data_IF_482150813438
#
_entry.id   IF_482150813438
#
_cell.length_a   1.000
_cell.length_b   1.000
_cell.length_c   1.000
_cell.angle_alpha   90.00
_cell.angle_beta   90.00
_cell.angle_gamma   90.00
#
_symmetry.space_group_name_H-M   'P 1'
#
loop_
_entity.id
_entity.type
_entity.pdbx_description
1 polymer ?
#
# COMPACT_ATOMS: atom_id res chain seq x y z
N UNK A 1 -8.68 1.50 0.35
CA UNK A 1 -7.83 2.96 -0.20
C UNK A 1 -8.59 3.09 -1.47
N UNK A 2 -9.20 4.27 -1.53
CA UNK A 2 -10.51 4.77 -2.59
C UNK A 2 -9.77 6.01 -2.78
N UNK A 3 -9.98 6.48 -4.61
CA UNK A 3 -9.34 7.44 -5.09
C UNK A 3 -11.12 8.68 -6.08
N UNK A 4 -11.11 9.37 -5.53
CA UNK A 4 -12.08 10.30 -6.38
C UNK A 4 -11.87 11.29 -6.86
N UNK A 5 -11.00 11.05 -8.48
CA UNK A 5 -10.80 12.03 -9.30
C UNK A 5 -12.66 12.82 -10.27
N UNK A 6 -11.91 14.22 -10.53
CA UNK A 6 -12.65 14.81 -12.03
C UNK A 6 -12.71 15.88 -11.80
N UNK A 7 -13.54 16.78 -12.77
CA UNK A 7 -13.88 18.03 -12.62
C UNK A 7 -14.21 19.14 -11.90
N UNK A 8 -14.02 20.18 -11.88
CA UNK A 8 -14.77 21.09 -10.75
C UNK A 8 -16.14 21.51 -10.82
N UNK A 9 -16.33 21.40 -9.57
CA UNK A 9 -18.20 20.92 -9.39
C UNK A 9 -19.11 19.88 -9.98
N UNK A 10 -17.73 18.89 -9.84
CA UNK A 10 -18.90 17.65 -9.76
C UNK A 10 -19.37 16.60 -8.88
N UNK A 11 -19.28 17.41 -7.45
CA UNK A 11 -19.48 17.11 -6.34
C UNK A 11 -18.70 16.36 -5.59
N UNK A 12 -17.43 15.99 -5.85
CA UNK A 12 -16.19 15.14 -5.60
C UNK A 12 -16.46 15.24 -3.57
N UNK A 13 -16.09 16.76 -2.71
CA UNK A 13 -15.79 16.80 -1.73
C UNK A 13 -17.30 16.18 -0.95
N UNK A 14 -18.33 16.65 -1.05
CA UNK A 14 -19.48 15.83 -0.86
C UNK A 14 -19.36 14.89 -0.78
N UNK A 15 -19.36 13.79 -1.83
CA UNK A 15 -19.62 12.38 -2.17
C UNK A 15 -18.21 11.71 -1.53
N UNK A 16 -16.84 12.23 -1.38
CA UNK A 16 -16.18 11.48 -0.87
C UNK A 16 -16.16 11.73 0.91
N UNK A 17 -16.87 12.79 1.27
CA UNK A 17 -16.73 13.09 2.37
C UNK A 17 -17.87 12.26 3.33
N UNK A 18 -19.33 11.71 2.52
CA UNK A 18 -20.10 11.32 2.72
C UNK A 18 -20.09 9.45 2.96
N UNK A 19 -19.07 9.19 1.56
CA UNK A 19 -18.72 8.04 1.34
C UNK A 19 -17.41 7.61 2.65
N UNK A 20 -17.31 8.75 2.89
CA UNK A 20 -15.56 8.25 3.81
C UNK A 20 -16.69 7.85 5.23
N UNK A 21 -17.28 8.58 5.84
CA UNK A 21 -18.38 8.61 6.87
C UNK A 21 -19.17 7.24 6.48
N UNK A 22 -19.57 6.77 5.66
CA UNK A 22 -20.75 5.73 5.13
C UNK A 22 -19.48 4.22 5.51
N UNK A 23 -18.27 4.18 5.55
CA UNK A 23 -17.53 3.27 5.30
C UNK A 23 -16.13 3.59 6.37
N UNK A 24 -16.90 4.50 7.51
CA UNK A 24 -15.82 4.43 8.41
C UNK A 24 -14.22 5.02 8.18
N UNK A 25 -14.22 5.21 6.74
CA UNK A 25 -12.85 5.78 5.98
C UNK A 25 -12.13 7.13 6.32
N UNK A 26 -11.20 7.74 6.64
CA UNK A 26 -10.12 8.84 6.98
C UNK A 26 -11.01 9.30 5.36
N UNK A 27 -11.25 10.76 5.76
CA UNK A 27 -11.24 11.31 4.37
C UNK A 27 -9.67 12.08 4.40
N UNK A 28 -9.39 12.53 3.30
CA UNK A 28 -8.06 12.81 2.74
C UNK A 28 -8.28 14.02 1.47
N UNK A 29 -8.56 15.18 1.89
CA UNK A 29 -9.29 16.40 0.79
C UNK A 29 -7.47 16.86 0.63
N UNK A 30 -7.16 16.09 -0.38
CA UNK A 30 -6.02 16.63 -1.25
C UNK A 30 -5.84 18.38 -1.90
N UNK A 31 -6.88 19.10 -1.90
CA UNK A 31 -7.30 19.64 -2.79
C UNK A 31 -7.18 20.80 -1.49
N UNK A 32 -7.05 20.65 -0.54
CA UNK A 32 -7.08 21.47 1.18
C UNK A 32 -6.05 21.78 1.41
N UNK A 33 -4.96 20.32 1.29
CA UNK A 33 -3.55 20.77 1.42
C UNK A 33 -2.97 21.83 0.57
N UNK A 34 -3.17 21.80 -0.75
CA UNK A 34 -2.60 22.44 -1.52
C UNK A 34 -3.34 24.07 -1.02
N UNK A 35 -4.23 24.17 -1.33
CA UNK A 35 -4.95 25.49 -0.38
C UNK A 35 -4.24 26.06 0.95
N UNK A 36 -3.92 25.20 1.62
CA UNK A 36 -2.89 25.51 2.66
C UNK A 36 -1.88 26.14 2.43
N UNK A 37 -0.96 25.34 1.28
CA UNK A 37 -0.20 26.30 1.14
C UNK A 37 -0.10 27.80 0.25
N UNK A 38 -1.26 27.93 -0.33
CA UNK A 38 -1.64 28.98 -1.36
C UNK A 38 -1.94 30.20 -0.42
N UNK A 39 -2.45 29.22 1.24
CA UNK A 39 -2.33 30.52 1.92
C UNK A 39 -1.35 31.18 2.60
N UNK A 40 -0.59 29.97 3.08
CA UNK A 40 1.17 30.48 3.10
C UNK A 40 1.64 31.30 2.36
N UNK A 41 1.63 31.27 0.96
CA UNK A 41 2.12 31.77 0.39
C UNK A 41 1.93 33.26 0.23
N UNK A 42 0.26 33.38 0.26
CA UNK A 42 -0.58 34.76 0.40
C UNK A 42 0.04 35.38 1.93
N UNK A 43 0.01 34.42 2.51
CA UNK A 43 0.10 35.61 4.02
C UNK A 43 1.86 36.06 4.14
N UNK A 44 2.64 35.00 3.03
CA UNK A 44 3.71 35.77 3.58
C UNK A 44 4.61 36.90 2.54
N UNK A 45 3.66 36.57 1.22
CA UNK A 45 3.77 37.73 -0.18
C UNK A 45 5.13 36.84 -1.22
N UNK A 46 5.23 35.93 -0.73
CA UNK A 46 5.96 34.74 -1.66
C UNK A 46 5.25 34.67 -2.62
N UNK A 47 6.44 35.04 -4.11
CA UNK A 47 6.21 34.61 -5.02
C UNK A 47 5.22 33.53 -5.59
N UNK A 48 4.10 33.17 -5.84
CA UNK A 48 3.40 31.93 -6.33
C UNK A 48 4.40 31.71 -7.78
N UNK A 49 4.83 31.47 -8.31
CA UNK A 49 6.27 31.32 -9.24
C UNK A 49 7.48 30.15 -8.45
N UNK A 50 7.74 29.31 -9.57
CA UNK A 50 8.83 28.27 -9.76
C UNK A 50 9.81 29.11 -9.14
N UNK A 51 10.66 29.17 -8.13
CA UNK A 51 12.00 29.25 -7.98
C UNK A 51 12.69 29.32 -6.47
N UNK A 52 13.76 29.46 -6.19
CA UNK A 52 14.42 29.49 -4.81
C UNK A 52 13.59 30.43 -3.65
N UNK A 53 12.86 31.33 -3.79
CA UNK A 53 12.25 32.24 -2.93
C UNK A 53 11.21 31.42 -2.66
N UNK A 54 10.35 30.62 -2.89
CA UNK A 54 9.40 29.66 -3.01
C UNK A 54 9.92 28.60 -2.70
N UNK A 55 10.49 27.75 -3.02
CA UNK A 55 11.43 26.27 -2.26
C UNK A 55 11.75 26.59 -0.45
N UNK A 56 12.59 27.46 -0.66
CA UNK A 56 12.91 28.10 1.31
C UNK A 56 11.86 28.67 1.42
N UNK A 57 11.03 29.26 1.51
CA UNK A 57 9.42 29.45 2.04
C UNK A 57 8.50 27.97 2.42
N UNK A 58 8.65 27.21 1.09
CA UNK A 58 7.74 25.89 1.55
C UNK A 58 8.67 25.22 2.42
N UNK A 59 9.85 24.99 2.02
CA UNK A 59 10.88 24.19 3.02
C UNK A 59 10.50 24.20 5.00
N UNK A 60 10.20 24.79 4.74
CA UNK A 60 10.09 24.89 7.24
C UNK A 60 8.53 24.59 7.41
N UNK A 61 7.45 24.79 6.16
CA UNK A 61 6.18 24.40 6.66
C UNK A 61 5.60 23.39 6.80
N UNK A 62 4.49 22.96 7.66
CA UNK A 62 4.35 21.62 7.76
C UNK A 62 2.77 21.63 7.75
N UNK A 63 2.07 21.09 6.73
CA UNK A 63 0.80 20.97 6.25
C UNK A 63 0.42 19.38 6.91
N UNK A 64 -1.00 19.12 7.38
CA UNK A 64 -1.24 17.96 8.57
C UNK A 64 -2.58 17.85 7.97
N UNK A 65 -3.24 16.57 7.86
CA UNK A 65 -4.55 16.26 8.16
C UNK A 65 -5.14 15.52 9.41
N UNK A 66 -6.25 15.91 10.40
CA UNK A 66 -6.51 15.27 11.81
C UNK A 66 -7.82 15.44 11.50
N UNK A 67 -8.60 13.94 11.18
CA UNK A 67 -9.69 14.01 11.67
C UNK A 67 -11.07 14.40 9.93
N UNK A 68 -10.10 14.68 9.15
CA UNK A 68 -10.41 15.58 7.72
C UNK A 68 -10.51 17.30 7.78
N UNK A 69 -9.51 17.45 9.00
CA UNK A 69 -9.43 18.85 9.18
C UNK A 69 -8.08 19.17 8.97
N UNK A 70 -7.75 20.24 8.16
CA UNK A 70 -6.40 20.88 7.54
C UNK A 70 -6.02 21.55 8.28
N UNK A 71 -3.98 21.77 8.68
CA UNK A 71 -4.13 22.60 9.65
C UNK A 71 -2.38 22.82 8.72
N UNK A 72 -2.12 23.99 9.10
CA UNK A 72 -1.14 24.70 8.45
C UNK A 72 0.00 25.14 9.65
N UNK A 73 1.25 24.74 10.03
CA UNK A 73 2.61 24.80 11.30
C UNK A 73 1.74 24.74 12.52
N UNK A 74 0.42 23.74 12.32
CA UNK A 74 -0.66 23.66 13.75
C UNK A 74 -1.75 24.36 14.01
N UNK A 75 -1.91 25.27 13.58
CA UNK A 75 -3.71 26.29 12.88
C UNK A 75 -4.26 25.63 11.91
N UNK A 76 -5.51 25.64 12.88
CA UNK A 76 -6.25 24.64 12.08
C UNK A 76 -6.75 25.68 10.94
N UNK A 77 -6.69 25.56 9.31
CA UNK A 77 -6.71 26.43 8.28
C UNK A 77 -8.44 25.69 7.29
N UNK A 78 -8.93 24.99 8.28
CA UNK A 78 -9.82 24.29 7.63
C UNK A 78 -10.92 25.13 6.62
N UNK A 79 -11.42 26.37 7.02
CA UNK A 79 -12.78 26.70 6.68
C UNK A 79 -11.75 28.52 6.14
N UNK A 80 -10.72 28.83 6.36
CA UNK A 80 -10.13 29.56 5.71
C UNK A 80 -9.90 29.40 4.43
N UNK A 81 -8.92 29.02 4.01
CA UNK A 81 -8.63 27.79 2.74
C UNK A 81 -10.07 27.90 2.05
N UNK A 82 -10.96 27.84 1.86
CA UNK A 82 -12.46 27.80 1.30
C UNK A 82 -12.54 29.17 0.46
N UNK A 83 -11.87 30.02 0.87
CA UNK A 83 -11.91 31.39 0.25
C UNK A 83 -12.02 31.39 -1.42
N UNK A 84 -12.68 32.34 -2.29
CA UNK A 84 -12.38 32.50 -3.50
C UNK A 84 -10.87 32.71 -3.60
N UNK A 85 -10.29 33.88 -2.99
CA UNK A 85 -8.58 34.58 -3.14
C UNK A 85 -7.73 33.50 -2.91
N UNK A 86 -8.14 32.82 -1.83
CA UNK A 86 -7.24 31.30 -1.82
C UNK A 86 -7.17 29.97 -3.54
N UNK A 87 -8.75 30.18 -3.40
CA UNK A 87 -8.75 28.97 -4.83
C UNK A 87 -8.19 29.55 -6.00
N UNK A 88 -8.00 30.78 -6.06
CA UNK A 88 -7.23 31.16 -6.92
C UNK A 88 -5.82 30.94 -7.20
N UNK A 89 -5.35 31.88 -5.87
CA UNK A 89 -3.46 31.54 -6.11
C UNK A 89 -3.32 29.56 -5.77
N UNK A 90 -4.27 29.32 -5.51
CA UNK A 90 -4.39 27.47 -5.73
C UNK A 90 -3.83 27.29 -6.92
N UNK A 91 -5.08 27.22 -7.82
CA UNK A 91 -4.90 26.99 -9.30
C UNK A 91 -3.56 27.43 -9.77
N UNK A 92 -2.94 28.46 -9.46
CA UNK A 92 -1.47 28.97 -9.94
C UNK A 92 -0.46 27.97 -9.08
N UNK A 93 -0.32 27.67 -8.04
CA UNK A 93 0.75 26.60 -7.71
C UNK A 93 0.61 25.65 -7.97
N UNK A 94 -0.21 24.96 -7.72
CA UNK A 94 -0.53 23.39 -8.21
C UNK A 94 0.17 22.90 -9.72
N UNK A 95 0.51 23.87 -10.41
CA UNK A 95 0.92 23.46 -11.52
C UNK A 95 3.25 23.65 -11.21
N UNK A 96 3.22 23.99 -10.00
CA UNK A 96 4.59 24.24 -9.65
C UNK A 96 5.24 22.84 -9.13
N UNK A 97 6.00 22.40 -9.30
CA UNK A 97 6.54 20.88 -9.59
C UNK A 97 6.98 21.31 -7.42
N UNK A 98 8.01 22.39 -7.06
CA UNK A 98 8.63 22.43 -5.76
C UNK A 98 7.07 22.24 -5.18
N UNK A 99 5.88 22.60 -5.52
CA UNK A 99 4.73 22.95 -4.64
C UNK A 99 4.43 21.37 -4.30
N UNK A 100 4.38 20.53 -5.65
CA UNK A 100 3.79 19.59 -5.49
C UNK A 100 4.87 18.16 -4.74
N UNK A 101 6.46 18.53 -5.23
CA UNK A 101 7.25 18.13 -4.55
C UNK A 101 6.85 17.99 -2.44
N UNK A 102 6.83 18.61 -2.42
CA UNK A 102 5.94 18.98 -0.79
C UNK A 102 4.77 18.51 -0.03
N UNK A 103 3.74 18.17 -1.48
CA UNK A 103 2.39 17.87 -0.83
C UNK A 103 2.25 16.25 -1.02
N UNK A 104 2.69 15.89 -2.22
CA UNK A 104 2.26 14.60 -3.11
C UNK A 104 3.48 13.44 -1.65
N UNK A 105 3.96 13.37 -1.10
CA UNK A 105 4.92 12.14 -0.40
C UNK A 105 4.22 12.66 0.91
N UNK A 106 2.99 13.78 0.82
CA UNK A 106 2.50 13.63 2.88
C UNK A 106 1.03 12.79 2.63
N UNK A 107 0.37 13.28 1.23
CA UNK A 107 -0.75 12.39 0.46
C UNK A 107 -0.62 10.92 0.80
N UNK A 108 1.02 10.26 -0.08
CA UNK A 108 1.19 9.00 -0.15
C UNK A 108 0.94 8.79 1.18
N UNK A 109 1.88 9.34 2.16
CA UNK A 109 1.71 9.41 3.73
C UNK A 109 0.11 8.45 4.22
N UNK A 110 -0.48 9.48 3.98
CA UNK A 110 -1.82 9.41 4.90
C UNK A 110 -2.80 8.63 4.61
N UNK A 111 -2.33 7.70 2.83
CA UNK A 111 -3.18 6.69 2.11
C UNK A 111 -2.37 5.58 2.38
N UNK A 112 -1.06 5.35 3.00
CA UNK A 112 -0.79 4.08 3.66
C UNK A 112 -0.90 3.84 4.78
N UNK A 113 -1.72 4.68 5.65
CA UNK A 113 -2.18 4.01 7.15
C UNK A 113 -3.64 3.18 6.30
N UNK A 114 -3.99 3.21 4.96
CA UNK A 114 -5.14 2.73 4.47
C UNK A 114 -6.48 3.05 5.04
N UNK A 115 -7.52 2.15 5.05
CA UNK A 115 -8.88 3.16 5.23
C UNK A 115 -9.23 4.53 4.61
N UNK A 116 -8.66 4.56 3.79
CA UNK A 116 -8.71 6.59 3.69
C UNK A 116 -9.63 6.30 2.01
N UNK A 117 -10.21 7.62 1.73
CA UNK A 117 -11.11 7.88 0.71
C UNK A 117 -10.07 9.64 0.29
N UNK A 118 -9.61 9.32 -1.03
CA UNK A 118 -8.57 10.62 -1.29
C UNK A 118 -9.83 11.34 -2.45
N UNK A 119 -9.77 12.75 -2.24
CA UNK A 119 -10.63 13.39 -3.20
C UNK A 119 -9.29 14.20 -3.78
N UNK A 120 -9.70 14.12 -5.35
CA UNK A 120 -8.95 15.22 -6.12
C UNK A 120 -8.62 15.34 -7.29
N UNK A 121 -7.76 15.06 -8.16
CA UNK A 121 -7.20 15.62 -9.73
C UNK A 121 -6.85 14.68 -10.29
N UNK A 122 -5.63 14.20 -9.79
CA UNK A 122 -4.61 12.96 -9.90
C UNK A 122 -4.65 12.03 -9.01
N UNK A 123 -5.49 11.87 -7.81
CA UNK A 123 -5.22 10.79 -6.58
C UNK A 123 -5.12 9.91 -7.46
N UNK A 124 -6.15 9.05 -8.38
CA UNK A 124 -5.83 7.49 -8.87
C UNK A 124 -4.51 7.63 -10.01
N UNK A 125 -4.20 8.85 -10.70
CA UNK A 125 -2.91 8.92 -11.52
C UNK A 125 -1.78 8.55 -10.80
N UNK A 126 -1.62 9.68 -9.98
CA UNK A 126 -0.45 10.18 -9.87
C UNK A 126 -0.03 9.86 -8.29
N UNK A 127 -1.13 9.91 -7.03
CA UNK A 127 -0.34 9.99 -5.80
C UNK A 127 -1.33 8.90 -5.62
N UNK A 128 -2.19 7.85 -5.66
CA UNK A 128 -2.31 6.37 -5.33
C UNK A 128 -2.41 6.02 -6.42
N UNK A 129 -1.62 5.68 -7.76
CA UNK A 129 -2.18 4.76 -8.96
C UNK A 129 -2.65 3.53 -8.87
N UNK A 130 -1.98 2.61 -7.60
CA UNK A 130 -2.71 1.24 -7.10
C UNK A 130 -3.59 1.34 -6.19
N UNK A 131 -4.29 2.44 -6.13
CA UNK A 131 -5.74 2.61 -5.22
C UNK A 131 -6.92 1.42 -5.64
N UNK A 132 -7.10 0.75 -4.99
CA UNK A 132 -8.15 -0.55 -4.77
C UNK A 132 -9.05 -0.42 -5.43
N UNK A 133 -9.91 0.88 -5.38
CA UNK A 133 -10.88 1.66 -5.94
C UNK A 133 -11.09 2.69 -6.38
N UNK A 134 -11.12 3.19 -7.94
CA UNK A 134 -11.02 4.27 -8.73
C UNK A 134 -12.09 4.81 -8.86
N UNK A 135 -12.80 5.97 -8.07
CA UNK A 135 -13.69 6.66 -9.38
C UNK A 135 -13.32 8.21 -10.39
N UNK A 136 -14.29 8.49 -10.97
CA UNK A 136 -13.94 9.92 -11.81
C UNK A 136 -15.06 10.21 -11.95
N UNK A 137 -15.53 11.21 -11.16
CA UNK A 137 -16.97 11.74 -11.63
C UNK A 137 -17.35 13.00 -12.91
N UNK A 138 -18.28 12.20 -13.49
CA UNK A 138 -18.23 13.45 -14.03
C UNK A 138 -19.42 14.20 -13.78
N UNK A 139 -19.94 15.46 -14.27
CA UNK A 139 -21.18 16.60 -14.62
C UNK A 139 -20.91 17.20 -16.13
N UNK A 140 -22.14 17.39 -16.10
CA UNK A 140 -22.17 18.22 -17.34
C UNK A 140 -21.87 19.82 -17.07
N UNK A 141 -21.25 20.85 -17.83
CA UNK A 141 -20.94 21.61 -17.36
C UNK A 141 -22.06 22.89 -16.50
N UNK A 142 -23.47 22.50 -17.27
CA UNK A 142 -24.06 23.31 -16.96
C UNK A 142 -24.98 22.16 -15.82
N UNK A 143 -25.02 21.24 -15.02
CA UNK A 143 -25.20 20.99 -14.10
C UNK A 143 -24.20 22.11 -12.86
N UNK A 144 -22.58 21.28 -13.25
CA UNK A 144 -22.05 22.15 -12.38
C UNK A 144 -22.05 23.43 -12.22
N UNK A 145 -22.15 24.29 -13.04
CA UNK A 145 -22.37 25.90 -12.62
C UNK A 145 -23.94 25.79 -12.04
N UNK A 146 -24.75 25.49 -12.04
CA UNK A 146 -26.57 25.43 -10.82
C UNK A 146 -25.56 25.32 -9.99
N UNK A 147 -24.82 23.72 -9.68
CA UNK A 147 -24.21 23.80 -7.99
C UNK A 147 -23.53 24.44 -7.62
N UNK A 148 -22.49 25.43 -8.42
CA UNK A 148 -21.51 26.00 -7.71
C UNK A 148 -22.53 27.50 -7.66
N UNK A 149 -23.36 27.81 -8.75
CA UNK A 149 -24.57 28.79 -7.97
C UNK A 149 -25.12 29.04 -6.47
N UNK A 150 -25.65 27.56 -6.63
CA UNK A 150 -26.37 27.59 -5.23
C UNK A 150 -25.46 27.04 -4.16
N UNK A 151 -23.98 27.02 -4.12
CA UNK A 151 -23.10 26.95 -3.23
C UNK A 151 -22.99 28.56 -2.97
N UNK A 152 -22.59 29.69 -3.55
CA UNK A 152 -22.45 31.13 -3.73
C UNK A 152 -23.59 31.52 -3.47
N UNK A 153 -25.18 31.41 -3.29
CA UNK A 153 -25.59 32.06 -3.03
C UNK A 153 -26.13 31.50 -1.59
N UNK A 154 -25.96 30.14 -1.24
CA UNK A 154 -26.12 29.88 0.26
C UNK A 154 -24.76 30.92 1.34
N UNK A 155 -23.86 31.70 0.60
CA UNK A 155 -23.22 32.43 1.35
C UNK A 155 -23.11 33.69 0.89
N UNK A 156 -24.09 34.06 0.05
CA UNK A 156 -24.62 35.38 0.25
C UNK A 156 -24.01 36.19 -1.14
N UNK A 157 -22.98 35.61 -1.81
CA UNK A 157 -22.43 35.67 -2.85
C UNK A 157 -23.58 35.29 -4.17
N UNK A 158 -23.12 36.72 -5.24
CA UNK A 158 -24.19 36.32 -6.17
C UNK A 158 -23.37 36.54 -7.24
N UNK A 159 -23.12 35.53 -8.48
CA UNK A 159 -22.64 35.46 -9.87
C UNK A 159 -23.57 35.01 -10.75
N UNK A 160 -23.05 35.74 -11.47
CA UNK A 160 -24.06 35.12 -12.63
C UNK A 160 -23.36 34.00 -13.47
N UNK A 161 -24.65 33.48 -13.91
CA UNK A 161 -24.36 31.90 -14.27
C UNK A 161 -23.55 31.75 -15.60
N UNK A 162 -23.26 32.96 -16.61
CA UNK A 162 -21.89 32.13 -17.77
C UNK A 162 -20.67 33.12 -17.40
N UNK A 163 -20.76 33.85 -15.88
CA UNK A 163 -19.35 33.92 -15.12
C UNK A 163 -18.85 32.58 -14.80
N UNK A 164 -19.60 32.14 -13.87
CA UNK A 164 -19.51 30.66 -13.48
C UNK A 164 -19.37 29.74 -14.19
N UNK A 165 -19.91 29.90 -15.52
CA UNK A 165 -19.78 28.64 -16.86
C UNK A 165 -18.37 28.76 -17.18
N UNK A 166 -17.92 30.12 -17.65
CA UNK A 166 -16.60 30.28 -17.95
C UNK A 166 -15.66 30.36 -17.29
N UNK A 167 -15.77 30.57 -15.76
CA UNK A 167 -14.89 30.51 -14.77
C UNK A 167 -14.51 28.20 -14.63
N UNK A 168 -15.86 28.05 -14.72
CA UNK A 168 -15.33 26.59 -14.71
C UNK A 168 -14.67 26.49 -15.85
N UNK A 169 -15.08 26.47 -16.99
CA UNK A 169 -14.48 26.09 -18.33
C UNK A 169 -12.58 26.21 -18.52
N UNK A 170 -12.54 27.52 -17.88
CA UNK A 170 -11.01 28.03 -17.92
C UNK A 170 -10.41 27.13 -17.18
N UNK A 171 -11.23 26.64 -15.95
CA UNK A 171 -10.40 25.93 -14.70
C UNK A 171 -10.26 24.38 -15.33
N UNK A 172 -11.32 23.94 -16.07
CA UNK A 172 -11.44 22.52 -16.43
C UNK A 172 -9.62 22.27 -17.28
N UNK A 173 -9.52 23.43 -18.33
CA UNK A 173 -9.20 23.23 -19.63
C UNK A 173 -7.06 23.28 -18.73
N UNK A 174 -7.27 24.22 -17.79
CA UNK A 174 -6.17 24.53 -17.13
C UNK A 174 -5.59 23.11 -16.35
N UNK A 175 -6.74 22.47 -15.79
CA UNK A 175 -6.57 21.04 -14.96
C UNK A 175 -5.86 19.96 -15.63
N UNK A 176 -6.75 20.30 -17.49
CA UNK A 176 -6.37 18.76 -18.39
C UNK A 176 -4.98 19.06 -18.71
N UNK A 177 -4.67 20.35 -19.32
CA UNK A 177 -3.53 20.81 -20.24
C UNK A 177 -2.48 21.05 -19.64
N UNK A 178 -2.45 21.18 -17.98
CA UNK A 178 -1.05 21.22 -17.07
C UNK A 178 -0.12 20.18 -17.17
N UNK A 179 1.02 20.89 -17.45
CA UNK A 179 2.03 19.53 -17.71
C UNK A 179 2.20 18.59 -16.77
N UNK A 180 2.36 19.36 -15.30
CA UNK A 180 1.95 18.02 -14.64
C UNK A 180 1.21 17.25 -13.98
N UNK A 181 1.11 16.32 -13.64
CA UNK A 181 -0.56 15.81 -13.37
C UNK A 181 -1.85 15.97 -13.45
N UNK A 182 -1.98 16.48 -15.10
CA UNK A 182 -3.03 16.37 -15.65
C UNK A 182 -4.18 15.85 -14.94
N UNK A 183 -5.15 16.17 -15.31
CA UNK A 183 -6.35 15.66 -15.11
C UNK A 183 -7.06 14.43 -16.12
N UNK A 184 -6.95 13.40 -15.89
CA UNK A 184 -7.16 12.22 -16.55
C UNK A 184 -7.92 11.11 -15.72
N UNK A 185 -8.70 10.29 -16.52
CA UNK A 185 -9.27 9.09 -15.52
C UNK A 185 -8.19 8.14 -15.70
N UNK A 186 -7.97 7.57 -14.15
CA UNK A 186 -6.43 6.94 -14.02
C UNK A 186 -7.27 5.14 -14.67
N UNK A 187 -6.40 4.61 -15.26
CA UNK A 187 -6.53 3.68 -15.76
C UNK A 187 -7.64 2.35 -14.84
N UNK A 188 -8.44 1.23 -15.26
CA UNK A 188 -9.36 1.03 -14.43
C UNK A 188 -10.34 1.93 -13.15
N UNK A 189 -10.26 2.86 -13.41
CA UNK A 189 -11.44 3.95 -12.87
C UNK A 189 -12.66 3.84 -13.61
N UNK A 190 -13.40 3.85 -12.56
CA UNK A 190 -14.96 3.40 -13.02
C UNK A 190 -15.67 4.83 -12.95
N UNK A 191 -16.20 5.59 -14.53
CA UNK A 191 -16.45 6.80 -14.14
C UNK A 191 -18.49 6.63 -14.18
N UNK A 192 -18.31 8.10 -13.47
CA UNK A 192 -20.06 8.11 -12.65
C UNK A 192 -20.20 9.38 -13.13
N UNK A 193 -21.02 9.42 -13.82
CA UNK A 193 -21.80 10.95 -14.49
C UNK A 193 -22.88 11.24 -13.07
N UNK A 194 -22.81 12.56 -12.47
CA UNK A 194 -23.44 13.00 -11.50
C UNK A 194 -24.56 14.29 -11.56
N UNK A 195 -24.91 14.39 -13.31
CA UNK A 195 -25.38 15.91 -13.55
C UNK A 195 -26.93 15.62 -12.97
N UNK A 196 -27.64 14.58 -13.06
CA UNK A 196 -28.79 14.44 -12.89
C UNK A 196 -28.92 13.81 -11.34
N UNK A 197 -28.05 13.24 -10.50
CA UNK A 197 -28.01 12.60 -9.59
C UNK A 197 -27.90 13.28 -8.23
N UNK A 198 -28.22 13.08 -6.98
CA UNK A 198 -28.11 13.79 -5.63
C UNK A 198 -26.79 12.96 -5.34
N UNK A 199 -26.35 13.60 -4.34
CA UNK A 199 -24.68 13.24 -3.62
C UNK A 199 -25.27 11.78 -3.10
N UNK A 200 -26.42 11.83 -2.25
CA UNK A 200 -26.87 10.21 -1.73
C UNK A 200 -27.13 8.93 -2.76
N UNK A 201 -27.37 9.00 -3.66
CA UNK A 201 -27.22 8.11 -5.25
C UNK A 201 -26.06 8.24 -5.65
N UNK A 202 -25.26 8.87 -5.66
CA UNK A 202 -23.73 8.69 -5.85
C UNK A 202 -22.88 7.88 -5.01
N UNK A 203 -23.31 8.41 -3.71
CA UNK A 203 -22.93 7.36 -2.74
C UNK A 203 -23.30 6.28 -2.78
N UNK A 204 -24.45 5.85 -2.79
CA UNK A 204 -25.03 4.96 -2.79
C UNK A 204 -24.58 3.69 -4.11
N UNK A 205 -24.02 3.82 -4.95
CA UNK A 205 -23.83 3.63 -6.14
C UNK A 205 -22.48 3.28 -6.14
N UNK A 206 -21.22 3.87 -5.61
CA UNK A 206 -20.17 3.99 -4.61
C UNK A 206 -19.98 3.09 -4.03
N UNK A 207 -20.65 3.32 -3.04
CA UNK A 207 -20.80 2.24 -1.69
C UNK A 207 -21.12 0.73 -2.22
N UNK A 208 -22.04 0.35 -3.00
CA UNK A 208 -22.53 -0.90 -3.70
C UNK A 208 -21.19 -1.24 -4.39
N UNK A 209 -20.70 -0.36 -5.28
CA UNK A 209 -19.10 -0.75 -6.01
C UNK A 209 -17.88 -1.10 -4.98
N UNK A 210 -17.97 -0.45 -3.82
CA UNK A 210 -16.79 -1.18 -2.65
C UNK A 210 -17.45 -1.61 -2.27
N UNK A 211 -18.55 -2.45 -1.81
CA UNK A 211 -18.71 -3.58 -1.20
C UNK A 211 -19.05 -4.45 -2.38
N UNK A 212 -18.78 -4.77 -3.55
CA UNK A 212 -18.65 -5.57 -4.12
C UNK A 212 -17.34 -6.29 -4.40
N UNK A 213 -16.47 -4.96 -4.16
CA UNK A 213 -14.58 -5.18 -4.49
C UNK A 213 -14.51 -5.84 -2.91
N UNK A 214 -15.52 -5.47 -1.90
CA UNK A 214 -14.88 -6.01 -0.80
C UNK A 214 -16.11 -7.48 -0.46
N UNK A 215 -17.25 -7.76 -0.91
CA UNK A 215 -17.67 -8.92 -1.04
C UNK A 215 -16.86 -9.90 -2.17
N UNK A 216 -15.79 -9.43 -2.98
CA UNK A 216 -15.50 -10.12 -4.34
C UNK A 216 -13.81 -10.12 -3.12
N UNK A 217 -13.32 -9.67 -2.36
CA UNK A 217 -12.62 -10.26 -1.35
C UNK A 217 -12.96 -10.81 -0.27
N UNK A 218 -14.36 -10.93 0.38
CA UNK A 218 -15.33 -11.67 1.65
C UNK A 218 -15.56 -13.06 0.55
N UNK A 219 -16.12 -13.06 -0.61
CA UNK A 219 -17.05 -13.87 -0.70
C UNK A 219 -16.27 -14.41 -2.09
N UNK A 220 -15.31 -14.34 -2.67
CA UNK A 220 -14.12 -15.47 -2.96
C UNK A 220 -14.58 -16.58 -2.15
N UNK A 221 -15.69 -17.74 -2.77
CA UNK A 221 -15.60 -19.09 -1.97
C UNK A 221 -13.72 -19.46 -2.29
N UNK A 222 -13.46 -20.33 -1.33
CA UNK A 222 -12.31 -21.43 -1.10
C UNK A 222 -11.73 -21.60 -2.23
N UNK A 223 -11.94 -20.86 -3.72
CA UNK A 223 -11.46 -20.85 -4.87
C UNK A 223 -9.57 -21.17 -4.22
N UNK A 224 -9.24 -22.39 -4.15
CA UNK A 224 -7.63 -22.49 -4.14
C UNK A 224 -7.21 -21.58 -5.21
N UNK A 225 -5.73 -20.49 -5.49
CA UNK A 225 -5.97 -19.50 -6.85
C UNK A 225 -5.90 -20.74 -7.70
N UNK A 226 -6.72 -20.57 -8.57
CA UNK A 226 -7.36 -21.43 -9.88
C UNK A 226 -5.80 -21.94 -10.19
N UNK A 227 -5.98 -23.42 -9.61
CA UNK A 227 -5.08 -24.22 -9.61
C UNK A 227 -4.37 -24.32 -11.49
N UNK A 228 -3.57 -22.90 -11.81
CA UNK A 228 -3.05 -22.41 -12.80
C UNK A 228 -2.28 -24.11 -13.47
N UNK A 229 -2.64 -24.87 -13.97
CA UNK A 229 -2.32 -26.05 -14.54
C UNK A 229 -1.23 -25.96 -14.91
N UNK A 230 -0.74 -25.23 -15.78
CA UNK A 230 0.87 -24.97 -15.70
C UNK A 230 1.50 -24.75 -14.69
N UNK A 231 1.14 -24.01 -13.51
CA UNK A 231 1.56 -23.68 -12.12
C UNK A 231 2.19 -25.09 -11.61
N UNK A 232 0.93 -25.90 -11.63
CA UNK A 232 0.83 -27.35 -11.56
C UNK A 232 1.53 -28.44 -11.72
N UNK A 233 1.75 -28.29 -12.78
CA UNK A 233 2.77 -28.87 -14.21
C UNK A 233 4.25 -28.35 -14.26
N UNK A 234 4.41 -27.19 -13.66
CA UNK A 234 5.98 -26.46 -13.95
C UNK A 234 6.24 -26.97 -12.34
N UNK A 235 5.54 -27.19 -11.28
CA UNK A 235 5.42 -27.12 -9.48
C UNK A 235 6.34 -28.73 -9.79
N UNK A 236 5.51 -29.80 -10.37
CA UNK A 236 5.64 -31.23 -10.38
C UNK A 236 7.10 -31.44 -11.48
N UNK A 237 7.28 -30.91 -12.35
CA UNK A 237 9.26 -30.61 -13.12
C UNK A 237 9.73 -29.85 -12.41
N UNK A 238 9.33 -28.85 -10.88
CA UNK A 238 10.78 -28.10 -10.71
C UNK A 238 11.04 -28.95 -9.69
N UNK A 239 10.05 -29.57 -9.00
CA UNK A 239 10.09 -30.30 -7.89
C UNK A 239 10.86 -31.31 -8.05
N UNK A 240 10.24 -32.43 -9.11
CA UNK A 240 11.17 -33.57 -9.71
C UNK A 240 12.97 -33.22 -10.14
N UNK A 241 13.11 -31.84 -10.99
CA UNK A 241 14.47 -31.67 -10.69
C UNK A 241 15.05 -31.31 -9.82
N UNK A 242 14.53 -30.61 -9.06
CA UNK A 242 14.99 -30.33 -7.06
C UNK A 242 15.29 -31.44 -6.83
N UNK A 243 14.65 -32.49 -6.15
CA UNK A 243 14.50 -33.73 -5.94
C UNK A 243 16.10 -34.79 -6.65
N UNK A 244 16.05 -34.75 -8.18
CA UNK A 244 16.93 -35.38 -8.27
C UNK A 244 18.35 -34.74 -8.60
N UNK A 245 18.74 -33.16 -8.64
CA UNK A 245 19.81 -32.35 -8.47
C UNK A 245 20.31 -31.92 -7.03
N UNK A 246 19.04 -31.22 -6.29
CA UNK A 246 19.58 -31.10 -5.01
C UNK A 246 19.36 -32.04 -4.16
N UNK A 247 18.42 -33.21 -4.25
CA UNK A 247 18.62 -34.23 -3.03
C UNK A 247 17.47 -33.48 -1.77
N UNK A 248 16.17 -32.89 -2.98
CA UNK A 248 15.95 -31.73 -2.29
C UNK A 248 14.70 -32.89 -1.15
N UNK A 249 14.88 -32.48 0.61
CA UNK A 249 14.18 -32.94 1.51
C UNK A 249 13.71 -31.63 1.99
N UNK A 250 12.45 -31.82 2.88
CA UNK A 250 11.70 -31.16 3.62
C UNK A 250 10.64 -31.70 4.61
N UNK A 251 10.47 -30.78 5.72
CA UNK A 251 10.62 -31.26 6.92
C UNK A 251 9.33 -30.42 8.08
N UNK A 252 8.09 -30.57 8.44
CA UNK A 252 7.14 -29.70 9.15
C UNK A 252 5.89 -29.02 8.21
N UNK A 253 5.77 -29.76 6.81
CA UNK A 253 4.85 -29.50 5.74
C UNK A 253 3.56 -28.65 6.47
N UNK A 254 3.23 -29.86 6.82
CA UNK A 254 2.37 -29.69 7.94
C UNK A 254 1.89 -29.00 8.88
N UNK A 255 3.00 -28.41 9.64
CA UNK A 255 2.80 -26.83 9.57
C UNK A 255 2.25 -25.20 9.18
N UNK A 256 2.00 -25.74 7.74
CA UNK A 256 1.76 -24.89 6.97
C UNK A 256 0.22 -24.98 6.69
N UNK A 257 -0.53 -24.07 7.20
CA UNK A 257 -1.97 -24.07 7.44
C UNK A 257 -2.90 -24.10 5.70
N UNK A 258 -3.60 -25.16 5.74
CA UNK A 258 -4.18 -25.41 4.54
C UNK A 258 -4.81 -24.24 3.63
N UNK A 259 -5.18 -23.77 4.26
CA UNK A 259 -6.52 -22.45 3.94
C UNK A 259 -6.37 -21.29 4.68
N UNK A 260 -6.52 -20.29 4.02
CA UNK A 260 -6.28 -18.87 4.78
C UNK A 260 -5.32 -18.14 4.61
N UNK A 261 -4.69 -17.59 5.59
CA UNK A 261 -3.64 -16.32 4.96
C UNK A 261 -2.63 -16.83 6.18
N UNK A 262 -1.13 -16.92 5.36
CA UNK A 262 -0.02 -17.36 6.45
C UNK A 262 1.21 -16.74 5.63
N UNK A 263 1.59 -16.17 6.94
CA UNK A 263 3.09 -15.58 6.30
C UNK A 263 4.29 -16.73 6.51
N UNK A 264 4.95 -16.99 5.99
CA UNK A 264 6.13 -17.71 5.97
C UNK A 264 7.41 -16.94 5.89
N UNK A 265 8.02 -16.79 6.35
CA UNK A 265 9.39 -16.06 6.97
C UNK A 265 10.70 -16.85 6.47
N UNK A 266 11.88 -16.95 6.19
CA UNK A 266 12.69 -17.75 5.92
C UNK A 266 14.60 -16.83 5.89
N UNK A 267 15.59 -17.40 6.11
CA UNK A 267 16.54 -17.03 5.99
C UNK A 267 16.77 -17.26 4.27
N UNK A 268 17.67 -16.32 3.62
CA UNK A 268 18.28 -15.61 2.48
C UNK A 268 19.21 -16.33 1.98
N UNK A 269 19.71 -17.36 1.58
CA UNK A 269 21.45 -17.46 1.06
C UNK A 269 21.72 -17.34 -0.35
N UNK A 270 20.52 -17.91 -0.98
CA UNK A 270 20.48 -18.50 -2.85
C UNK A 270 19.41 -17.55 -3.74
N UNK A 271 19.34 -17.42 -4.70
CA UNK A 271 18.73 -17.43 -5.57
C UNK A 271 17.60 -18.99 -5.66
N UNK A 272 18.27 -20.33 -5.02
CA UNK A 272 17.53 -21.11 -5.28
C UNK A 272 16.48 -20.96 -3.68
N UNK A 273 16.15 -19.90 -2.74
CA UNK A 273 15.82 -20.11 -1.85
C UNK A 273 13.60 -19.66 -2.51
N UNK A 274 13.70 -19.07 -2.97
CA UNK A 274 12.33 -18.84 -3.63
C UNK A 274 11.62 -20.20 -4.20
N UNK A 275 12.20 -20.84 -5.02
CA UNK A 275 11.93 -21.85 -5.85
C UNK A 275 11.76 -23.27 -4.73
N UNK A 276 12.87 -23.73 -3.94
CA UNK A 276 13.02 -24.56 -2.88
C UNK A 276 11.71 -24.41 -1.92
N UNK A 277 11.76 -23.25 -1.79
CA UNK A 277 10.83 -23.38 -0.48
C UNK A 277 9.34 -23.66 -1.36
N UNK A 278 9.17 -22.86 -2.36
CA UNK A 278 7.76 -23.12 -3.22
C UNK A 278 7.35 -24.66 -3.46
N UNK A 279 8.51 -25.00 -4.08
CA UNK A 279 8.44 -27.03 -4.52
C UNK A 279 8.69 -27.56 -3.26
N UNK A 280 8.89 -27.00 -1.92
CA UNK A 280 8.81 -28.13 -0.37
C UNK A 280 7.74 -27.56 -0.20
N UNK A 281 6.63 -26.26 -0.27
CA UNK A 281 5.69 -26.06 0.79
C UNK A 281 4.21 -26.78 0.02
N UNK A 282 3.07 -27.47 1.01
CA UNK A 282 2.37 -28.41 1.08
C UNK A 282 1.55 -27.54 -0.22
N UNK A 283 1.07 -26.03 -0.16
CA UNK A 283 0.15 -24.97 -1.03
C UNK A 283 1.27 -23.74 -2.18
N UNK A 284 0.58 -23.48 -2.76
CA UNK A 284 0.98 -22.33 -3.49
C UNK A 284 1.44 -21.63 -2.97
N UNK A 285 3.01 -20.83 -2.93
CA UNK A 285 3.12 -19.52 -2.49
C UNK A 285 2.80 -18.33 -3.22
N UNK A 286 2.65 -17.09 -3.00
CA UNK A 286 2.76 -15.70 -3.35
C UNK A 286 4.42 -15.22 -3.22
N UNK A 287 5.43 -14.92 -3.99
CA UNK A 287 6.74 -14.18 -3.72
C UNK A 287 6.85 -12.99 -3.78
N UNK A 288 7.48 -12.55 -2.88
CA UNK A 288 8.18 -10.95 -3.62
C UNK A 288 9.10 -10.63 -3.98
N UNK A 289 9.09 -10.60 -5.10
CA UNK A 289 10.59 -10.35 -6.05
C UNK A 289 10.63 -9.12 -6.51
N UNK A 290 12.10 -8.83 -6.85
CA UNK A 290 12.37 -7.22 -7.86
C UNK A 290 11.97 -7.04 -8.82
N UNK A 291 11.35 -5.87 -9.20
CA UNK A 291 10.89 -5.13 -10.08
C UNK A 291 11.80 -5.60 -11.58
N UNK A 292 12.90 -5.27 -11.31
CA UNK A 292 14.19 -5.71 -12.53
C UNK A 292 14.19 -7.16 -13.29
N UNK A 293 13.64 -8.07 -12.05
CA UNK A 293 13.21 -9.61 -12.55
C UNK A 293 12.17 -9.75 -13.68
N UNK A 294 11.18 -8.78 -13.69
CA UNK A 294 10.23 -8.78 -14.59
C UNK A 294 9.78 -8.16 -16.26
N UNK A 295 11.33 -7.35 -15.67
CA UNK A 295 12.05 -6.41 -17.40
C UNK A 295 12.34 -7.48 -17.93
N UNK A 296 12.96 -8.89 -17.44
CA UNK A 296 13.51 -10.01 -18.13
C UNK A 296 12.85 -10.62 -19.50
N UNK A 297 12.65 -10.68 -20.52
CA UNK A 297 12.09 -11.48 -21.68
C UNK A 297 11.48 -12.59 -21.39
N UNK A 298 10.72 -12.87 -21.65
CA UNK A 298 10.01 -14.70 -21.09
C UNK A 298 10.13 -15.31 -19.42
N UNK A 299 11.21 -14.41 -18.78
CA UNK A 299 11.48 -14.53 -17.26
C UNK A 299 10.67 -14.20 -16.21
N UNK A 300 10.02 -12.85 -17.11
CA UNK A 300 9.12 -11.97 -16.24
C UNK A 300 7.84 -11.92 -16.52
N UNK A 301 7.50 -12.95 -17.94
CA UNK A 301 6.49 -13.57 -17.84
C UNK A 301 6.46 -14.78 -17.02
N UNK A 302 7.36 -15.88 -16.66
CA UNK A 302 7.33 -16.70 -16.52
C UNK A 302 6.91 -16.83 -15.08
N UNK A 303 7.99 -15.67 -14.45
CA UNK A 303 7.29 -15.55 -12.70
C UNK A 303 6.33 -14.77 -12.40
N UNK A 304 5.75 -13.81 -13.10
CA UNK A 304 4.40 -13.59 -12.50
C UNK A 304 3.17 -15.04 -12.72
N UNK A 305 3.44 -15.73 -14.01
CA UNK A 305 2.65 -16.99 -13.65
C UNK A 305 2.83 -18.15 -12.38
N UNK A 306 4.20 -17.69 -11.79
CA UNK A 306 4.40 -18.93 -10.76
C UNK A 306 3.86 -17.96 -9.29
N UNK A 307 2.84 -16.81 -9.55
CA UNK A 307 2.90 -15.85 -8.28
C UNK A 307 3.51 -15.22 -8.03
N UNK A 308 4.48 -14.47 -8.23
CA UNK A 308 5.54 -13.60 -8.01
C UNK A 308 5.07 -12.20 -8.02
N UNK A 309 5.06 -11.42 -7.18
CA UNK A 309 4.61 -10.07 -7.17
C UNK A 309 6.04 -9.05 -7.47
N UNK A 310 5.90 -8.26 -8.21
CA UNK A 310 6.74 -7.42 -7.98
C UNK A 310 7.33 -5.99 -7.06
N UNK A 311 8.39 -6.06 -6.81
CA UNK A 311 8.61 -4.69 -5.34
C UNK A 311 9.57 -3.47 -5.88
N UNK A 312 9.98 -2.77 -5.29
CA UNK A 312 11.10 -1.89 -5.82
C UNK A 312 11.71 -2.32 -4.33
N UNK A 313 12.90 -1.77 -4.38
CA UNK A 313 13.91 -2.54 -3.39
C UNK A 313 14.34 -1.00 -2.86
N UNK A 314 14.48 0.35 -3.25
CA UNK A 314 14.91 1.59 -2.36
C UNK A 314 14.50 1.72 -1.41
N UNK A 315 15.38 1.58 -0.30
CA UNK A 315 14.09 2.16 1.09
C UNK A 315 13.72 1.03 1.98
N UNK A 316 12.79 1.80 2.83
CA UNK A 316 11.41 0.98 3.27
C UNK A 316 10.27 1.07 1.93
N UNK A 317 9.79 0.06 1.08
CA UNK A 317 8.96 -0.10 0.61
C UNK A 317 7.77 -0.53 0.53
N UNK A 318 6.82 1.28 0.88
CA UNK A 318 5.50 0.82 1.38
C UNK A 318 4.32 -0.09 0.48
N UNK A 319 4.93 -0.06 -1.10
CA UNK A 319 4.13 -0.69 -2.18
C UNK A 319 4.25 -2.25 -1.70
N UNK A 320 5.57 -2.87 -1.39
CA UNK A 320 5.61 -4.38 -0.99
C UNK A 320 5.21 -4.92 0.64
N UNK A 321 5.03 -3.66 1.13
CA UNK A 321 4.59 -3.73 2.18
C UNK A 321 2.90 -4.33 2.23
N UNK A 322 2.21 -3.12 1.14
CA UNK A 322 0.89 -3.12 0.94
C UNK A 322 0.28 -4.51 -0.11
N UNK A 323 1.44 -5.00 -0.74
CA UNK A 323 0.89 -5.92 -1.85
C UNK A 323 1.16 -7.22 -0.92
N UNK A 324 1.95 -7.48 -0.24
CA UNK A 324 2.07 -8.57 0.94
C UNK A 324 0.70 -8.52 1.77
N UNK A 325 0.51 -7.52 2.60
CA UNK A 325 -0.90 -6.90 3.22
C UNK A 325 -1.78 -7.82 2.52
N UNK A 326 -2.23 -7.50 1.09
CA UNK A 326 -3.28 -7.45 -0.15
C UNK A 326 -3.41 -9.01 0.16
N UNK A 327 -2.05 -9.68 -0.35
CA UNK A 327 -2.12 -10.98 -0.41
C UNK A 327 -2.34 -11.83 0.59
N UNK A 328 -2.19 -11.56 1.67
CA UNK A 328 -2.75 -11.78 3.29
C UNK A 328 -4.31 -11.99 3.31
N UNK A 329 -4.87 -10.37 3.03
CA UNK A 329 -5.93 -10.53 3.03
C UNK A 329 -6.73 -11.32 2.32
N UNK A 330 -6.22 -11.72 1.18
CA UNK A 330 -6.66 -12.26 0.27
C UNK A 330 -6.40 -14.20 0.32
N UNK A 331 -5.96 -14.20 2.17
CA UNK A 331 -6.09 -15.71 2.05
C UNK A 331 -4.93 -16.55 1.31
N UNK A 332 -3.72 -15.57 0.99
CA UNK A 332 -2.63 -16.43 0.64
C UNK A 332 -1.78 -16.47 1.29
N UNK A 333 -0.63 -17.81 1.15
CA UNK A 333 0.40 -18.11 1.48
C UNK A 333 1.30 -17.12 1.05
N UNK A 334 2.06 -15.73 2.06
CA UNK A 334 3.16 -15.23 1.62
C UNK A 334 4.55 -15.34 2.33
N UNK A 335 5.47 -15.57 1.00
CA UNK A 335 6.96 -15.71 1.39
C UNK A 335 8.05 -14.54 1.35
N UNK A 336 8.45 -14.16 3.04
CA UNK A 336 9.04 -13.47 2.93
C UNK A 336 10.32 -13.35 3.49
N UNK A 337 11.30 -13.17 2.87
CA UNK A 337 13.09 -13.08 3.82
C UNK A 337 13.33 -11.86 4.46
N UNK A 338 12.99 -11.67 5.97
CA UNK A 338 13.14 -10.77 6.88
C UNK A 338 14.63 -10.22 6.74
N UNK A 339 15.58 -10.67 6.67
CA UNK A 339 17.22 -10.07 6.26
C UNK A 339 17.12 -9.16 5.02
N UNK A 340 15.96 -9.05 4.40
CA UNK A 340 15.67 -7.89 2.99
C UNK A 340 16.99 -8.27 1.92
N UNK A 341 18.31 -8.83 2.14
CA UNK A 341 19.26 -9.34 1.12
C UNK A 341 19.86 -10.80 1.26
N UNK A 342 20.41 -11.02 0.54
CA UNK A 342 21.25 -12.86 0.32
C UNK A 342 22.27 -12.68 1.43
N UNK A 343 22.57 -13.49 2.41
CA UNK A 343 23.63 -13.79 3.58
C UNK A 343 24.53 -14.94 2.96
N UNK A 344 25.70 -15.40 3.76
CA UNK A 344 26.23 -16.20 3.46
C UNK A 344 25.06 -17.42 4.21
N UNK A 345 25.78 -19.02 3.31
CA UNK A 345 25.22 -19.95 4.18
C UNK A 345 25.15 -20.18 5.60
N UNK A 346 24.37 -20.56 6.36
CA UNK A 346 24.37 -20.78 7.70
C UNK A 346 24.23 -19.41 8.54
N UNK A 347 24.19 -18.39 7.73
CA UNK A 347 24.73 -16.87 8.99
C UNK A 347 23.60 -15.97 8.50
N UNK A 348 22.76 -15.93 9.85
CA UNK A 348 21.65 -15.19 10.18
C UNK A 348 21.87 -13.58 10.37
N UNK A 349 21.22 -12.79 9.48
CA UNK A 349 21.18 -11.33 9.64
C UNK A 349 20.15 -10.78 10.47
N UNK A 350 19.69 -9.71 10.97
CA UNK A 350 19.06 -8.82 11.73
C UNK A 350 17.76 -8.63 10.89
N UNK A 351 16.35 -9.03 11.14
CA UNK A 351 15.00 -8.96 10.58
C UNK A 351 14.93 -7.53 10.46
N UNK A 352 14.72 -6.87 8.88
CA UNK A 352 14.51 -5.53 9.07
C UNK A 352 12.78 -5.37 9.62
N UNK A 353 12.71 -4.14 9.84
CA UNK A 353 11.55 -3.65 10.93
C UNK A 353 10.52 -4.01 9.92
N UNK A 354 10.29 -3.82 8.93
CA UNK A 354 9.02 -4.27 7.52
C UNK A 354 8.48 -5.88 7.88
N UNK A 355 9.11 -6.63 8.16
CA UNK A 355 8.77 -7.58 8.62
C UNK A 355 8.30 -8.46 9.65
N UNK A 356 8.42 -7.81 10.99
CA UNK A 356 7.47 -7.84 12.46
C UNK A 356 6.22 -7.07 11.86
N UNK A 357 6.18 -5.61 11.42
CA UNK A 357 5.51 -5.11 11.03
C UNK A 357 4.29 -5.74 10.12
N UNK A 358 4.63 -6.51 9.05
CA UNK A 358 3.13 -7.10 8.21
C UNK A 358 3.23 -8.60 9.56
N UNK A 359 4.09 -8.88 10.07
CA UNK A 359 3.33 -9.91 10.85
C UNK A 359 2.09 -9.65 11.85
N UNK A 360 2.55 -8.16 12.82
CA UNK A 360 1.54 -7.86 13.83
C UNK A 360 0.37 -7.22 13.28
N UNK A 361 0.47 -6.10 11.75
CA UNK A 361 -0.81 -5.61 11.27
C UNK A 361 -1.36 -6.69 10.48
N UNK A 362 -1.32 -7.47 9.55
CA UNK A 362 -1.97 -8.93 9.41
C UNK A 362 -2.50 -9.90 10.13
N UNK A 363 -1.90 -10.01 11.22
CA UNK A 363 -2.60 -11.02 12.37
C UNK A 363 -2.59 -12.74 11.89
N UNK A 364 -1.48 -12.48 10.58
CA UNK A 364 -1.56 -14.22 10.07
C UNK A 364 -0.96 -15.07 10.83
N UNK A 365 -1.02 -15.82 10.70
CA UNK A 365 -0.09 -17.36 11.56
C UNK A 365 1.38 -16.85 10.84
N UNK A 366 2.39 -16.74 11.26
CA UNK A 366 3.68 -17.03 11.26
C UNK A 366 4.75 -18.46 11.06
N UNK A 367 4.98 -19.07 9.88
CA UNK A 367 5.42 -20.48 9.95
C UNK A 367 7.23 -19.71 9.74
N UNK A 368 7.95 -19.85 10.53
CA UNK A 368 9.50 -19.73 10.19
C UNK A 368 9.79 -20.93 9.49
N UNK A 369 10.85 -20.96 8.68
CA UNK A 369 11.48 -21.61 7.45
C UNK A 369 13.17 -21.49 7.73
N UNK A 370 13.58 -22.77 7.88
CA UNK A 370 14.93 -22.81 7.26
C UNK A 370 15.46 -23.64 6.06
N UNK A 371 16.36 -22.85 5.20
CA UNK A 371 16.84 -23.26 3.79
C UNK A 371 18.32 -23.76 4.41
N UNK A 372 18.68 -24.69 4.22
CA UNK A 372 20.16 -25.14 4.68
C UNK A 372 20.56 -26.16 3.20
N UNK A 373 21.91 -25.32 2.63
CA UNK A 373 22.40 -26.24 1.59
C UNK A 373 22.80 -24.91 0.55
N UNK A 374 21.29 -24.30 -0.15
CA UNK A 374 21.06 -23.45 -1.28
C UNK A 374 21.87 -22.90 -1.68
N UNK A 375 22.78 -22.22 -0.48
CA UNK A 375 24.20 -21.19 -0.49
C UNK A 375 25.47 -21.99 -1.37
N UNK A 376 25.31 -23.32 -0.77
CA UNK A 376 26.36 -24.11 -1.38
C UNK A 376 25.93 -24.68 -2.23
N UNK A 377 24.93 -24.83 -3.08
CA UNK A 377 24.46 -25.32 -4.45
C UNK A 377 24.82 -24.16 -5.26
N UNK A 378 23.77 -23.00 -5.27
CA UNK A 378 24.12 -21.34 -5.78
C UNK A 378 25.01 -20.38 -4.96
N UNK A 379 25.96 -20.64 -4.87
CA UNK A 379 26.62 -19.57 -4.49
C UNK A 379 26.57 -18.05 -5.37
N UNK A 380 26.82 -16.99 -4.25
CA UNK A 380 26.83 -15.21 -5.48
C UNK A 380 27.83 -15.72 -6.31
N UNK A 381 27.60 -14.80 -7.51
CA UNK A 381 28.53 -14.92 -8.42
C UNK A 381 28.35 -16.34 -9.54
N UNK A 382 28.22 -16.97 -9.28
CA UNK A 382 27.69 -18.18 -10.17
C UNK A 382 27.23 -18.65 -11.18
N UNK A 383 27.18 -18.65 -12.17
CA UNK A 383 26.49 -18.68 -13.64
C UNK A 383 24.89 -19.84 -13.34
N UNK A 384 25.77 -20.95 -12.61
CA UNK A 384 25.14 -22.13 -12.74
C UNK A 384 25.60 -22.82 -11.30
N UNK A 385 24.06 -23.66 -11.48
CA UNK A 385 23.98 -24.11 -9.69
C UNK A 385 25.02 -25.86 -9.64
N UNK A 386 25.37 -26.16 -8.83
CA UNK A 386 25.99 -27.34 -8.61
C UNK A 386 24.87 -28.14 -7.83
N UNK A 387 24.55 -29.51 -7.91
CA UNK A 387 24.62 -30.77 -7.22
C UNK A 387 25.04 -30.73 -6.12
N UNK A 388 23.68 -30.37 -4.86
CA UNK A 388 24.51 -30.57 -3.68
C UNK A 388 23.19 -30.70 -2.73
N UNK A 389 22.81 -31.57 -1.83
CA UNK A 389 21.62 -31.49 -0.31
C UNK A 389 21.41 -30.33 -0.55
N UNK A 390 19.97 -29.91 -0.49
CA UNK A 390 19.11 -28.89 0.45
C UNK A 390 18.08 -29.64 1.07
N UNK A 391 17.78 -28.85 2.38
CA UNK A 391 16.67 -29.02 3.28
C UNK A 391 16.12 -27.85 3.28
N UNK A 392 14.84 -28.08 3.57
CA UNK A 392 13.76 -27.29 3.93
C UNK A 392 12.99 -27.42 5.42
N UNK A 393 12.96 -26.60 6.26
CA UNK A 393 12.25 -27.20 7.01
C UNK A 393 11.46 -25.53 7.66
N UNK A 394 10.44 -26.43 7.63
CA UNK A 394 8.52 -25.60 8.32
C UNK A 394 8.59 -25.80 10.37
N UNK A 395 9.06 -24.43 10.56
CA UNK A 395 8.75 -24.79 12.33
C UNK A 395 7.19 -24.26 12.03
N UNK A 396 6.94 -24.49 13.74
CA UNK A 396 5.40 -24.19 14.13
C UNK A 396 5.43 -22.74 14.01
N UNK A 397 3.54 -22.87 13.53
CA UNK A 397 3.04 -21.35 13.56
C UNK A 397 3.68 -20.78 14.89
N UNK A 398 3.52 -19.24 14.94
CA UNK A 398 3.93 -18.64 15.92
C UNK A 398 2.54 -17.15 15.05
N UNK A 399 1.60 -16.73 16.34
CA UNK A 399 1.24 -15.54 16.35
C UNK A 399 1.52 -14.66 17.25
N UNK A 400 1.18 -13.13 16.45
CA UNK A 400 1.62 -12.35 17.38
C UNK A 400 0.30 -10.92 17.83
N UNK A 401 -0.76 -11.90 17.57
CA UNK A 401 -2.13 -10.94 18.05
C UNK A 401 -2.44 -10.83 18.85
N UNK A 402 -1.88 -11.19 20.10
CA UNK A 402 -2.01 -11.27 21.76
C UNK A 402 -2.00 -9.84 22.81
N UNK A 403 -1.13 -8.89 22.16
CA UNK A 403 -0.72 -7.62 23.16
C UNK A 403 -1.27 -6.47 22.35
N UNK A 404 -2.45 -5.91 23.00
CA UNK A 404 -2.96 -4.79 22.72
C UNK A 404 -2.63 -3.39 23.25
N UNK A 405 -1.16 -3.59 24.43
CA UNK A 405 -0.72 -2.81 25.23
C UNK A 405 0.84 -2.41 24.33
N UNK A 406 1.05 -0.67 24.63
CA UNK A 406 2.53 -0.99 24.11
C UNK A 406 2.71 0.03 22.90
N UNK A 407 4.15 0.62 23.08
CA UNK A 407 4.25 1.40 21.55
C UNK A 407 4.30 0.44 20.34
N UNK A 408 3.71 0.56 19.16
CA UNK A 408 3.58 -0.02 18.07
C UNK A 408 4.96 -0.51 17.17
N UNK A 409 5.93 0.59 17.68
CA UNK A 409 7.87 0.08 16.92
C UNK A 409 7.83 -0.85 17.72
N UNK A 410 8.22 -1.04 19.19
CA UNK A 410 8.10 -1.80 19.61
C UNK A 410 7.74 -3.32 19.74
N UNK A 411 6.30 -3.56 19.33
CA UNK A 411 5.56 -4.42 19.26
C UNK A 411 6.63 -4.88 17.77
N UNK A 412 6.73 -4.47 16.34
CA UNK A 412 7.31 -4.63 15.39
C UNK A 412 8.65 -4.95 15.26
N UNK A 413 9.42 -4.78 16.42
CA UNK A 413 10.56 -4.82 16.76
C UNK A 413 10.96 -6.68 17.70
N UNK A 414 9.75 -6.96 18.11
CA UNK A 414 9.58 -8.07 19.21
C UNK A 414 9.59 -8.83 18.28
N UNK A 415 8.12 -8.72 17.65
CA UNK A 415 8.11 -9.68 16.46
C UNK A 415 8.99 -9.95 15.82
N UNK A 416 9.60 -8.99 14.85
CA UNK A 416 10.44 -9.42 13.93
C UNK A 416 11.85 -10.39 14.84
N UNK A 417 12.05 -9.55 15.97
CA UNK A 417 13.44 -10.46 16.57
C UNK A 417 12.81 -11.93 16.94
N UNK A 418 11.06 -12.57 17.49
CA UNK A 418 11.13 -13.51 17.74
C UNK A 418 11.00 -14.92 16.23
N UNK A 419 10.56 -14.10 15.18
CA UNK A 419 10.60 -14.36 13.87
C UNK A 419 12.18 -15.37 13.44
N UNK A 420 12.90 -14.33 13.62
CA UNK A 420 14.64 -14.74 13.46
C UNK A 420 15.50 -15.35 14.43
N UNK A 421 14.73 -15.81 16.20
CA UNK A 421 15.16 -16.84 16.98
C UNK A 421 14.54 -17.68 16.75
N UNK A 422 13.02 -17.99 16.09
CA UNK A 422 12.40 -19.08 15.61
C UNK A 422 13.58 -19.99 14.33
N UNK A 423 13.65 -18.89 13.46
CA UNK A 423 14.55 -19.87 12.45
C UNK A 423 15.84 -20.20 12.61
N UNK A 424 16.70 -19.52 13.81
CA UNK A 424 17.70 -19.96 14.20
C UNK A 424 17.84 -21.69 15.01
N UNK A 425 16.61 -21.61 15.45
CA UNK A 425 16.19 -23.08 16.25
C UNK A 425 15.86 -24.12 15.15
N UNK A 426 15.76 -23.97 14.06
CA UNK A 426 15.72 -24.55 13.18
C UNK A 426 16.71 -24.57 12.46
N UNK A 427 17.35 -23.87 12.41
CA UNK A 427 18.91 -24.13 11.80
C UNK A 427 19.83 -25.03 12.82
N UNK A 428 19.87 -24.53 14.09
CA UNK A 428 20.41 -25.40 15.53
C UNK A 428 19.46 -26.84 15.53
N UNK A 429 18.62 -27.07 14.95
CA UNK A 429 18.15 -28.59 14.84
C UNK A 429 17.41 -28.88 16.61
N UNK A 430 16.66 -27.29 16.84
CA UNK A 430 16.06 -27.51 17.93
C UNK A 430 15.09 -27.30 17.98
N UNK A 431 14.05 -28.86 17.65
CA UNK A 431 12.73 -28.29 17.77
C UNK A 431 12.08 -28.43 19.28
N UNK A 432 11.77 -27.37 20.02
CA UNK A 432 11.25 -27.34 21.21
C UNK A 432 10.29 -27.21 21.28
N UNK A 433 9.58 -27.70 22.39
CA UNK A 433 8.10 -27.51 22.41
C UNK A 433 7.35 -25.88 22.95
N UNK A 434 6.15 -25.91 23.00
CA UNK A 434 5.61 -24.56 22.91
C UNK A 434 6.18 -23.92 24.21
N UNK A 435 6.63 -22.80 24.23
CA UNK A 435 6.54 -21.79 24.61
C UNK A 435 5.53 -20.98 25.26
N UNK A 436 4.56 -21.58 26.36
CA UNK A 436 4.30 -20.80 26.95
C UNK A 436 4.98 -19.71 27.45
N UNK A 437 4.45 -18.16 27.73
CA UNK A 437 5.15 -17.36 28.34
C UNK A 437 5.14 -17.60 30.13
N UNK A 438 6.20 -17.28 30.61
CA UNK A 438 6.22 -17.40 32.06
C UNK A 438 6.01 -15.97 32.64
N UNK A 439 4.45 -15.71 33.54
CA UNK A 439 4.21 -14.56 33.85
C UNK A 439 5.59 -14.58 34.73
N UNK A 440 6.48 -13.10 34.95
CA UNK A 440 7.64 -12.68 35.69
C UNK A 440 6.82 -12.87 37.16
N UNK A 441 7.30 -13.19 37.86
CA UNK A 441 6.76 -12.98 39.62
C UNK A 441 7.83 -11.32 39.42
N UNK A 442 6.84 -10.68 39.32
CA UNK A 442 7.29 -9.41 41.04
C UNK A 442 7.57 -9.38 42.06
N UNK A 443 8.24 -10.18 42.90
CA UNK A 443 8.62 -10.14 43.63
C UNK A 443 9.17 -9.06 44.28
N UNK A 444 8.14 -8.23 45.48
CA UNK A 444 9.14 -6.55 45.69
C UNK A 444 10.02 -6.77 46.37
N UNK A 445 10.88 -5.99 46.57
CA UNK A 445 11.87 -5.41 47.68
C UNK A 445 11.26 -4.56 48.28
N UNK A 446 10.53 -4.59 49.80
CA UNK A 446 10.56 -3.83 50.53
C UNK A 446 12.42 -3.58 51.38
N UNK A 447 12.92 -2.25 51.45
CA UNK A 447 13.13 -1.54 52.59
C UNK A 447 13.63 -0.08 52.21
#
# INVERSE_FOLDING_TARGET
MITIDGPAGAGKSTVARLLAERLGYTLVPTGAMYRALALSVMRSGSPAREGPELQAHLAPLSVSVKAGRVHLDGEDVTDVVRSQEVARVTSEITTLGSVRAKVTPLQRQLAAEGGVVLEGRDTGTVVCPDAEVKFYLTATLEARARRRRAELSAVGAMAPLDAITTELRARDTQDETRELAPLRKAPGAIELDTSDLTADQVVQQMAAVVERYRGDAGSRPDVPPASNRLYTVLKILAVGTMRTLFRLESTGRENIPATGPVLLVANHSSLLDPPVIGGAASRQLTFLAKAELFEIPGFGGLIRRLNARPIRREGVDPGALRTAMRALADGQAVLIFPEGTRGDEGVLRPAKAGAGMLAVLSGAPVVPVYVKGSGHAWPRGRRVPRPRKVTVTFGEPLRFDGERGGDRKQRYEIASREMMKAIARLRDGTTGGACRPQPESYAGRSK
#
